data_IF_348099590250
#
_entry.id   IF_348099590250
#
_cell.length_a   1.000
_cell.length_b   1.000
_cell.length_c   1.000
_cell.angle_alpha   90.00
_cell.angle_beta   90.00
_cell.angle_gamma   90.00
#
_symmetry.space_group_name_H-M   'P 1'
#
loop_
_entity.id
_entity.type
_entity.pdbx_description
1 polymer ?
#
# COMPACT_ATOMS: atom_id res chain seq x y z
N UNK A 1 -16.87 -3.81 1.41
CA UNK A 1 -16.07 -4.04 0.35
C UNK A 1 -14.76 -5.46 0.09
N UNK A 2 -14.66 -6.57 0.14
CA UNK A 2 -13.79 -7.90 -0.05
C UNK A 2 -12.69 -7.19 -0.56
N UNK A 3 -11.56 -6.67 -0.35
CA UNK A 3 -10.07 -6.21 -0.96
C UNK A 3 -9.18 -7.17 -1.06
N UNK A 4 -9.51 -7.75 -2.76
CA UNK A 4 -8.30 -8.70 -2.67
C UNK A 4 -7.69 -8.60 -3.44
N UNK A 5 -5.93 -8.93 -3.25
CA UNK A 5 -4.71 -8.50 -3.14
C UNK A 5 -4.66 -9.33 -4.46
N UNK A 6 -3.82 -9.19 -5.09
CA UNK A 6 -3.43 -10.29 -6.19
C UNK A 6 -1.71 -10.36 -5.53
N UNK A 7 -1.03 -11.19 -6.16
CA UNK A 7 0.76 -11.78 -5.77
C UNK A 7 1.23 -10.70 -6.84
N UNK A 8 0.76 -10.14 -7.75
CA UNK A 8 1.53 -9.11 -9.00
C UNK A 8 1.31 -7.74 -8.02
N UNK A 9 0.37 -7.09 -7.48
CA UNK A 9 -0.14 -6.20 -7.01
C UNK A 9 0.38 -6.06 -5.20
N UNK A 10 0.64 -6.93 -5.02
CA UNK A 10 1.52 -7.42 -3.67
C UNK A 10 2.90 -6.71 -3.97
N UNK A 11 3.67 -7.98 -5.11
CA UNK A 11 5.28 -7.67 -5.21
C UNK A 11 5.21 -5.99 -5.19
N UNK A 12 4.40 -5.80 -6.59
CA UNK A 12 4.22 -4.26 -7.06
C UNK A 12 4.53 -3.28 -5.84
N UNK A 13 3.38 -3.32 -4.76
CA UNK A 13 3.43 -2.35 -3.70
C UNK A 13 4.56 -2.36 -3.19
N UNK A 14 5.28 -4.02 -2.59
CA UNK A 14 6.53 -4.38 -1.87
C UNK A 14 7.34 -3.54 -2.53
N UNK A 15 7.98 -3.62 -3.72
CA UNK A 15 8.90 -2.56 -4.25
C UNK A 15 8.90 -0.84 -4.10
N UNK A 16 7.69 -0.84 -4.14
CA UNK A 16 7.47 1.08 -3.88
C UNK A 16 7.34 1.33 -2.55
N UNK A 17 7.19 0.48 -1.84
CA UNK A 17 7.20 0.70 -0.41
C UNK A 17 8.79 0.77 0.26
N UNK A 18 9.44 -0.24 -0.63
CA UNK A 18 10.85 -0.47 0.09
C UNK A 18 11.52 0.75 -0.49
N UNK A 19 11.18 0.99 -1.70
CA UNK A 19 11.76 2.12 -2.69
C UNK A 19 11.71 3.57 -1.81
N UNK A 20 11.04 3.87 -0.52
CA UNK A 20 10.12 4.66 -0.09
C UNK A 20 10.79 4.96 1.48
N UNK A 21 10.75 3.45 1.80
CA UNK A 21 11.13 3.71 3.38
C UNK A 21 12.22 2.92 3.56
N UNK A 22 12.76 2.40 2.72
CA UNK A 22 13.56 1.27 3.19
C UNK A 22 13.73 0.23 3.85
N UNK A 23 12.12 -0.24 4.37
CA UNK A 23 12.07 -1.21 4.67
C UNK A 23 11.33 -2.58 3.60
N UNK A 24 12.09 -3.70 3.42
CA UNK A 24 11.61 -4.85 3.24
C UNK A 24 10.08 -5.70 3.79
N UNK A 25 9.05 -5.69 3.04
CA UNK A 25 7.74 -6.48 3.57
C UNK A 25 7.93 -7.70 3.27
N UNK A 26 7.83 -8.67 4.39
CA UNK A 26 7.95 -10.45 3.93
C UNK A 26 7.17 -10.63 3.21
N UNK A 27 7.44 -11.53 2.40
CA UNK A 27 5.91 -12.42 1.98
C UNK A 27 4.59 -13.24 2.57
N UNK A 28 4.02 -13.55 2.53
CA UNK A 28 2.17 -13.31 2.87
C UNK A 28 1.96 -12.75 3.96
N UNK A 29 2.50 -10.85 3.64
CA UNK A 29 1.87 -9.74 4.44
C UNK A 29 0.02 -9.50 3.92
N UNK A 30 0.07 -9.77 3.11
CA UNK A 30 -1.28 -9.23 2.24
C UNK A 30 -2.40 -9.03 3.35
N UNK A 31 -2.54 -9.77 4.49
CA UNK A 31 -3.32 -9.24 5.59
C UNK A 31 -2.91 -7.75 6.25
N UNK A 32 -1.90 -7.86 6.48
CA UNK A 32 -1.18 -6.32 7.31
C UNK A 32 -1.70 -4.79 6.53
N UNK A 33 -1.54 -5.24 4.91
CA UNK A 33 -2.03 -3.85 3.85
C UNK A 33 -3.31 -4.03 4.37
N UNK A 34 -3.97 -4.88 4.04
CA UNK A 34 -5.67 -5.06 4.10
C UNK A 34 -5.59 -4.30 5.53
N UNK A 35 -5.63 -4.74 6.19
CA UNK A 35 -5.62 -4.10 7.68
C UNK A 35 -5.11 -2.64 8.24
N UNK A 36 -3.92 -2.27 7.72
CA UNK A 36 -3.62 -1.24 7.76
C UNK A 36 -3.74 -0.03 7.09
N UNK A 37 -4.42 -0.28 5.43
CA UNK A 37 -4.15 0.70 4.57
C UNK A 37 -5.72 0.84 4.19
N UNK A 38 -6.78 0.04 4.98
CA UNK A 38 -8.35 -0.14 4.36
C UNK A 38 -9.05 1.04 4.37
N UNK A 39 -8.92 1.73 5.75
CA UNK A 39 -8.84 3.13 5.94
C UNK A 39 -8.48 4.25 4.85
N UNK A 40 -7.53 3.81 4.61
CA UNK A 40 -6.57 5.00 3.67
C UNK A 40 -7.33 4.73 2.64
N UNK A 41 -7.34 3.65 1.33
CA UNK A 41 -8.06 3.20 0.24
C UNK A 41 -10.08 3.64 0.55
N UNK A 42 -10.21 3.58 1.56
CA UNK A 42 -11.55 3.91 1.40
C UNK A 42 -11.57 5.71 1.46
N UNK A 43 -10.80 6.12 2.39
CA UNK A 43 -10.54 7.61 1.73
C UNK A 43 -10.55 8.05 0.71
N UNK A 44 -9.31 7.74 0.26
CA UNK A 44 -8.60 8.33 -1.31
C UNK A 44 -9.49 7.68 -2.51
N UNK A 45 -10.70 6.91 -1.94
CA UNK A 45 -11.34 5.96 -2.70
C UNK A 45 -11.01 5.17 -4.13
N UNK A 46 -9.92 4.63 -3.57
CA UNK A 46 -9.27 3.72 -4.04
C UNK A 46 -9.87 1.82 -4.23
N UNK A 47 -10.19 1.82 -5.23
CA UNK A 47 -10.46 0.16 -5.88
C UNK A 47 -9.41 -0.71 -5.14
N UNK A 48 -7.93 -0.54 -5.83
CA UNK A 48 -6.86 -1.68 -5.56
C UNK A 48 -5.21 -1.41 -5.18
N UNK A 49 -4.53 -1.71 -5.14
CA UNK A 49 -3.19 -1.29 -4.58
C UNK A 49 -2.58 -0.46 -5.86
N UNK A 50 -2.71 -1.06 -6.89
CA UNK A 50 -2.00 -0.65 -8.32
C UNK A 50 -2.77 0.97 -8.54
N UNK A 51 -3.86 1.41 -8.13
CA UNK A 51 -4.23 2.56 -7.99
C UNK A 51 -3.44 3.57 -6.75
N UNK A 52 -3.47 2.80 -5.65
CA UNK A 52 -2.47 3.62 -4.68
C UNK A 52 -0.87 3.62 -5.14
N UNK A 53 -0.15 2.89 -5.80
CA UNK A 53 1.07 2.97 -5.93
C UNK A 53 1.24 3.75 -7.21
N UNK A 54 0.39 3.65 -8.02
CA UNK A 54 0.32 5.18 -9.00
C UNK A 54 -0.01 6.73 -8.25
N UNK A 55 -0.94 6.55 -7.28
CA UNK A 55 -1.45 7.46 -6.71
C UNK A 55 -0.13 8.18 -5.72
N UNK A 56 0.40 7.23 -4.97
CA UNK A 56 1.78 7.44 -4.09
C UNK A 56 2.81 8.10 -4.82
N UNK A 57 3.13 8.08 -6.18
CA UNK A 57 4.18 8.88 -7.33
C UNK A 57 3.49 10.12 -7.30
N UNK A 58 2.19 10.20 -7.31
CA UNK A 58 1.55 11.36 -7.59
C UNK A 58 1.44 12.72 -6.67
N UNK A 59 1.33 12.21 -5.10
CA UNK A 59 0.64 12.14 -3.94
C UNK A 59 1.75 12.56 -2.97
N UNK A 60 2.73 13.35 -2.76
CA UNK A 60 3.82 13.29 -1.64
C UNK A 60 3.17 13.08 -0.33
N UNK A 61 1.98 13.35 0.25
CA UNK A 61 1.29 13.67 1.36
C UNK A 61 0.81 12.06 1.63
N UNK A 62 0.33 11.47 0.36
CA UNK A 62 -0.43 9.95 0.37
C UNK A 62 0.09 9.07 0.49
N UNK A 63 2.31 9.23 -0.38
CA UNK A 63 3.00 8.50 0.18
C UNK A 63 4.00 8.70 1.72
N UNK A 64 3.36 9.49 1.97
CA UNK A 64 4.17 9.75 3.90
C UNK A 64 3.36 9.02 4.39
N UNK A 65 1.67 9.05 4.06
CA UNK A 65 0.78 8.13 4.97
C UNK A 65 0.91 7.27 5.01
N UNK A 66 0.91 6.44 3.69
CA UNK A 66 1.21 4.75 3.47
C UNK A 66 2.28 4.53 4.26
N UNK A 67 3.87 5.20 3.93
CA UNK A 67 4.98 4.52 4.73
C UNK A 67 4.29 4.47 6.24
N UNK A 68 3.82 5.85 6.84
CA UNK A 68 3.83 5.92 8.62
C UNK A 68 2.77 5.17 8.59
N UNK A 69 1.30 4.09 8.22
CA UNK A 69 0.44 3.25 8.04
C UNK A 69 1.24 1.61 8.40
N UNK A 70 2.29 1.64 7.79
CA UNK A 70 3.02 0.08 6.98
C UNK A 70 4.46 0.12 7.84
N UNK A 71 4.63 1.42 9.02
CA UNK A 71 6.17 0.96 9.96
C UNK A 71 5.65 1.43 10.96
N UNK A 72 4.42 1.96 11.58
CA UNK A 72 3.83 1.92 12.40
C UNK A 72 3.37 0.66 12.94
#
# INVERSE_FOLDING_TARGET
>A
MSFSISPAEYNQFKQKLEQYSGIMLGENKEYLITSRLRRLLESEKLANLSELVTSMDRNLKLKELVVDAMTT
#
